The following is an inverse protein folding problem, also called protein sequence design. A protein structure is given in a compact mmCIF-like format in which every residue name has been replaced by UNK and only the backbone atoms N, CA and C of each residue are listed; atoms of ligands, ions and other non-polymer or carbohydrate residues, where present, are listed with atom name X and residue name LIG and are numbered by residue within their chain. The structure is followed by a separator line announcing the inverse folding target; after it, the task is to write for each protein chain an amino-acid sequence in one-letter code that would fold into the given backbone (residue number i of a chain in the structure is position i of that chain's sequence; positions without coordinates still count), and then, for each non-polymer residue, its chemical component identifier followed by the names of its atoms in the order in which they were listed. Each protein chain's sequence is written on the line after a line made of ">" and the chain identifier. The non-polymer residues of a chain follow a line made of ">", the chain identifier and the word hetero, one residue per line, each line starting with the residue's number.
data_IF_493481122503
#
_entry.id   IF_493481122503
#
_cell.length_a   1.000
_cell.length_b   1.000
_cell.length_c   1.000
_cell.angle_alpha   90.00
_cell.angle_beta   90.00
_cell.angle_gamma   90.00
#
_symmetry.space_group_name_H-M   'P 1'
#
loop_
_entity.id
_entity.type
_entity.pdbx_description
1 polymer ?
#
# COMPACT_ATOMS: atom_id res chain seq x y z
N UNK A 1 -16.44 -18.08 57.13
CA UNK A 1 -16.68 -18.87 55.03
C UNK A 1 -15.33 -17.98 54.64
N UNK A 2 -14.97 -19.17 54.29
CA UNK A 2 -13.32 -19.23 53.85
C UNK A 2 -13.54 -19.53 52.01
N UNK A 3 -12.36 -19.09 51.57
CA UNK A 3 -11.89 -19.99 50.44
C UNK A 3 -12.78 -19.27 48.91
N UNK A 4 -12.60 -18.09 48.57
CA UNK A 4 -12.57 -17.94 46.86
C UNK A 4 -11.51 -17.12 46.29
N UNK A 5 -10.29 -17.57 46.55
CA UNK A 5 -9.00 -17.25 45.95
C UNK A 5 -8.05 -17.45 45.67
N UNK A 6 -8.28 -18.84 44.83
CA UNK A 6 -6.83 -19.80 44.59
C UNK A 6 -6.97 -20.77 43.41
N UNK A 7 -7.45 -19.98 42.38
CA UNK A 7 -7.45 -20.66 40.84
C UNK A 7 -6.77 -19.94 40.02
N UNK A 8 -5.44 -19.14 40.03
CA UNK A 8 -4.99 -18.56 39.01
C UNK A 8 -3.83 -18.65 39.41
N UNK A 9 -2.75 -19.76 40.38
CA UNK A 9 -1.07 -19.64 40.43
C UNK A 9 -1.04 -21.48 40.23
N UNK A 10 -2.06 -21.94 39.32
CA UNK A 10 -1.72 -23.56 39.10
C UNK A 10 -1.41 -24.03 37.36
N UNK A 11 -1.19 -23.42 36.61
CA UNK A 11 -0.81 -23.49 36.09
C UNK A 11 0.86 -23.16 35.06
N UNK A 12 1.51 -23.11 35.39
CA UNK A 12 3.34 -22.57 35.09
C UNK A 12 4.07 -24.01 35.60
N UNK A 13 3.65 -25.10 36.31
CA UNK A 13 4.08 -26.22 36.34
C UNK A 13 4.52 -27.26 35.64
N UNK A 14 4.28 -27.25 34.23
CA UNK A 14 4.55 -28.11 33.17
C UNK A 14 5.79 -28.02 32.40
N UNK A 15 6.80 -27.51 32.47
CA UNK A 15 7.57 -27.51 31.47
C UNK A 15 9.44 -27.63 32.41
N UNK A 16 9.46 -28.70 33.13
CA UNK A 16 10.71 -28.69 34.10
C UNK A 16 11.40 -30.30 33.57
N UNK A 17 11.29 -31.30 33.06
CA UNK A 17 12.28 -32.48 33.05
C UNK A 17 12.49 -32.41 31.55
N UNK A 18 14.12 -32.27 31.04
CA UNK A 18 15.82 -32.44 31.65
C UNK A 18 15.59 -34.31 30.80
N UNK A 19 16.52 -34.11 29.86
CA UNK A 19 17.80 -35.08 29.43
C UNK A 19 17.69 -36.48 29.73
N UNK A 20 18.79 -37.06 29.04
CA UNK A 20 19.72 -37.25 27.97
C UNK A 20 19.32 -38.25 26.92
N UNK A 21 20.12 -39.54 26.57
CA UNK A 21 20.60 -39.72 25.17
C UNK A 21 20.10 -41.45 25.25
N UNK A 22 20.50 -41.26 23.27
CA UNK A 22 19.93 -42.37 22.51
C UNK A 22 21.07 -42.41 21.51
N UNK A 23 22.41 -43.39 21.29
CA UNK A 23 23.23 -43.25 20.44
C UNK A 23 22.59 -43.80 19.56
N UNK A 24 23.06 -43.58 17.82
CA UNK A 24 23.21 -44.45 17.02
C UNK A 24 22.97 -45.08 15.85
N UNK A 25 22.45 -44.51 14.80
CA UNK A 25 21.16 -45.15 13.98
C UNK A 25 21.74 -44.77 12.21
N UNK A 26 22.48 -44.49 11.60
CA UNK A 26 22.99 -44.29 10.47
C UNK A 26 21.64 -44.70 9.72
N UNK A 27 21.06 -44.21 8.88
CA UNK A 27 20.28 -44.81 7.87
C UNK A 27 19.96 -43.13 6.79
N UNK A 28 20.78 -43.48 5.76
CA UNK A 28 21.00 -42.30 4.46
C UNK A 28 19.46 -42.53 3.85
N UNK A 29 18.35 -41.44 4.20
CA UNK A 29 17.69 -41.12 2.83
C UNK A 29 17.75 -39.65 1.98
N UNK A 30 18.67 -39.83 0.98
CA UNK A 30 18.48 -38.65 0.62
C UNK A 30 17.48 -37.99 -0.02
N UNK A 31 16.19 -37.55 0.40
CA UNK A 31 15.41 -36.86 -0.32
C UNK A 31 15.79 -35.52 -0.56
N UNK A 32 16.38 -35.63 -1.65
CA UNK A 32 16.12 -34.05 -2.40
C UNK A 32 15.55 -33.11 -2.63
N UNK A 33 14.57 -32.67 -1.63
CA UNK A 33 13.71 -32.05 -2.18
C UNK A 33 14.56 -30.12 -2.16
N UNK A 34 14.72 -30.17 -3.29
CA UNK A 34 15.66 -28.65 -4.09
C UNK A 34 14.35 -27.69 -3.46
N UNK A 35 14.37 -27.20 -2.72
CA UNK A 35 13.41 -26.00 -2.38
C UNK A 35 13.59 -24.63 -3.25
N UNK A 36 13.02 -24.93 -4.50
CA UNK A 36 13.03 -23.47 -5.06
C UNK A 36 11.22 -23.13 -5.25
N UNK A 37 11.43 -23.08 -3.98
CA UNK A 37 9.92 -22.06 -3.17
C UNK A 37 10.40 -21.10 -4.04
N UNK A 38 9.43 -20.58 -4.75
CA UNK A 38 9.64 -19.31 -5.69
C UNK A 38 9.95 -18.19 -4.75
N UNK A 39 10.93 -17.15 -4.71
CA UNK A 39 11.23 -15.75 -3.70
C UNK A 39 10.00 -15.18 -3.80
N UNK A 40 9.34 -15.31 -2.88
CA UNK A 40 7.89 -14.57 -2.09
C UNK A 40 8.47 -13.14 -1.86
N UNK A 41 8.04 -12.29 -2.86
CA UNK A 41 8.20 -11.02 -2.97
C UNK A 41 7.21 -10.51 -1.66
N UNK A 42 8.02 -10.56 -0.72
CA UNK A 42 6.98 -9.73 0.71
C UNK A 42 7.61 -8.34 0.35
N UNK A 43 6.37 -7.48 0.22
CA UNK A 43 6.01 -6.22 0.30
C UNK A 43 6.83 -5.97 2.04
N UNK A 44 8.08 -5.22 1.87
CA UNK A 44 8.91 -4.65 3.00
C UNK A 44 8.29 -3.06 3.92
N UNK A 45 6.96 -3.34 4.66
CA UNK A 45 6.21 -2.39 4.88
C UNK A 45 7.57 -1.85 6.14
N UNK A 46 8.29 -2.36 6.82
CA UNK A 46 9.47 -1.94 7.95
C UNK A 46 10.17 -0.83 7.03
N UNK A 47 10.42 -1.05 5.73
CA UNK A 47 11.23 -0.11 5.01
C UNK A 47 10.54 0.47 4.43
N UNK A 48 9.64 0.76 3.98
CA UNK A 48 8.40 1.51 3.29
C UNK A 48 8.02 2.60 4.72
N UNK A 49 7.49 2.17 5.56
CA UNK A 49 7.00 2.95 6.92
C UNK A 49 8.58 4.02 7.52
N UNK A 50 9.84 3.36 7.38
CA UNK A 50 10.91 3.85 7.62
C UNK A 50 11.53 5.44 6.93
N UNK A 51 11.19 4.87 5.75
CA UNK A 51 11.35 5.67 4.50
C UNK A 51 10.62 7.30 4.40
N UNK A 52 9.09 6.76 4.78
CA UNK A 52 8.09 8.17 4.97
C UNK A 52 8.11 8.63 5.82
N UNK A 53 8.59 7.68 7.62
CA UNK A 53 9.13 8.72 8.75
C UNK A 53 10.33 9.38 8.33
N UNK A 54 11.14 8.89 7.97
CA UNK A 54 12.44 9.52 7.66
C UNK A 54 12.78 11.08 6.61
N UNK A 55 11.76 10.58 5.55
CA UNK A 55 11.19 11.70 4.88
C UNK A 55 10.53 13.13 5.63
N UNK A 56 9.38 12.51 6.87
CA UNK A 56 8.64 13.68 7.03
C UNK A 56 7.06 13.18 6.91
N UNK A 57 6.89 12.12 6.68
CA UNK A 57 5.48 11.48 6.32
C UNK A 57 4.70 10.42 7.50
N UNK A 58 4.84 11.00 8.58
CA UNK A 58 4.96 10.22 9.95
C UNK A 58 3.36 9.57 9.94
N UNK A 59 2.35 10.25 9.79
CA UNK A 59 0.73 9.77 9.94
C UNK A 59 0.85 8.76 8.52
N UNK A 60 1.68 9.43 7.35
CA UNK A 60 1.30 7.81 6.56
C UNK A 60 1.63 6.83 7.13
N UNK A 61 3.53 6.79 7.64
CA UNK A 61 3.67 5.75 7.59
C UNK A 61 3.62 4.80 8.46
N UNK A 62 2.62 5.72 9.87
CA UNK A 62 2.17 4.92 11.31
C UNK A 62 0.50 4.41 10.24
N UNK A 63 0.07 4.74 9.28
CA UNK A 63 -1.23 4.43 8.80
C UNK A 63 -0.99 2.94 7.92
N UNK A 64 -0.24 3.41 7.30
CA UNK A 64 0.46 2.18 6.84
C UNK A 64 0.91 0.83 7.30
N UNK A 65 1.79 1.02 8.26
CA UNK A 65 2.51 -0.07 9.15
C UNK A 65 1.08 -0.90 9.61
N UNK A 66 -0.42 -0.14 10.24
CA UNK A 66 -1.31 -0.97 10.21
C UNK A 66 -2.03 -1.39 9.58
N UNK A 67 -2.10 -0.46 8.66
CA UNK A 67 -3.31 -1.09 7.20
C UNK A 67 -2.89 -1.85 5.80
N UNK A 68 -1.52 -1.46 5.71
CA UNK A 68 -0.80 -1.96 4.69
C UNK A 68 -1.25 -3.68 3.81
N UNK A 69 -0.86 -4.63 5.00
CA UNK A 69 -1.45 -5.34 5.17
C UNK A 69 -2.92 -6.38 4.67
N UNK A 70 -3.60 -5.65 5.94
CA UNK A 70 -4.98 -5.41 5.15
C UNK A 70 -5.65 -4.79 3.43
N UNK A 71 -5.00 -4.03 3.02
CA UNK A 71 -5.11 -3.32 2.04
C UNK A 71 -4.79 -4.25 1.10
N UNK A 72 -3.54 -4.74 1.07
CA UNK A 72 -3.09 -5.82 0.10
C UNK A 72 -3.91 -7.01 0.08
N UNK A 73 -4.02 -7.60 1.09
CA UNK A 73 -5.25 -8.96 1.49
C UNK A 73 -6.51 -8.40 1.16
N UNK A 74 -7.13 -7.77 1.12
CA UNK A 74 -8.26 -7.26 0.46
C UNK A 74 -8.60 -7.73 -0.87
N UNK A 75 -7.38 -6.92 -1.42
CA UNK A 75 -7.62 -7.50 -3.16
C UNK A 75 -6.98 -8.59 -3.71
N UNK A 76 -7.75 -9.03 -4.86
CA UNK A 76 -7.27 -10.68 -4.83
C UNK A 76 -6.05 -10.47 -6.03
N UNK A 77 -4.86 -9.97 -4.69
CA UNK A 77 -3.44 -10.43 -5.66
C UNK A 77 -3.02 -11.70 -5.49
N UNK A 78 -2.93 -12.44 -6.18
CA UNK A 78 -1.84 -13.27 -6.28
C UNK A 78 -0.13 -12.95 -6.21
N UNK A 79 0.19 -13.22 -4.57
CA UNK A 79 1.47 -12.61 -3.57
C UNK A 79 2.26 -12.56 -4.24
N UNK A 80 2.82 -12.90 -5.59
CA UNK A 80 4.08 -13.87 -5.96
C UNK A 80 4.83 -13.07 -6.96
N UNK A 81 4.31 -11.77 -7.02
CA UNK A 81 4.86 -10.66 -7.57
C UNK A 81 4.50 -9.23 -7.57
N UNK A 82 3.47 -8.83 -6.63
CA UNK A 82 2.87 -7.81 -6.48
C UNK A 82 3.71 -6.01 -7.07
N UNK A 83 3.73 -5.87 -8.06
CA UNK A 83 3.97 -4.38 -8.31
C UNK A 83 2.87 -3.41 -7.76
N UNK A 84 3.25 -2.49 -7.03
CA UNK A 84 2.41 -1.40 -6.57
C UNK A 84 3.18 -0.06 -6.51
N UNK A 85 2.22 1.36 -6.88
CA UNK A 85 2.71 2.59 -6.27
C UNK A 85 1.74 2.96 -5.48
N UNK A 86 2.68 3.66 -4.47
CA UNK A 86 2.08 4.20 -3.16
C UNK A 86 1.97 5.79 -3.03
N UNK A 87 0.91 6.71 -2.96
CA UNK A 87 0.89 8.22 -3.08
C UNK A 87 0.85 8.57 -1.86
N UNK A 88 1.89 9.33 -0.93
CA UNK A 88 1.54 9.48 0.33
C UNK A 88 1.79 11.02 0.73
N UNK A 89 0.68 11.44 1.13
CA UNK A 89 -0.07 12.93 1.44
C UNK A 89 0.73 13.24 2.64
N UNK A 90 1.22 14.29 2.96
CA UNK A 90 2.50 14.79 4.38
C UNK A 90 0.95 14.74 5.61
N UNK A 91 2.02 14.97 6.74
CA UNK A 91 1.19 14.80 7.98
C UNK A 91 -0.16 16.18 7.73
N UNK A 92 -0.06 17.24 7.16
CA UNK A 92 -0.62 18.33 7.52
C UNK A 92 -2.39 18.06 6.90
N UNK A 93 -2.84 17.21 5.80
CA UNK A 93 -3.81 17.07 5.50
C UNK A 93 -4.52 15.78 6.23
N UNK A 94 -3.41 15.47 7.26
CA UNK A 94 -4.26 14.62 8.69
C UNK A 94 -5.52 15.29 9.45
N UNK A 95 -4.54 16.34 9.70
CA UNK A 95 -5.26 16.86 10.72
C UNK A 95 -6.47 17.98 10.38
N UNK A 96 -6.27 18.16 9.15
CA UNK A 96 -7.34 19.00 8.36
C UNK A 96 -8.69 18.26 7.56
N UNK A 97 -8.21 16.77 7.98
CA UNK A 97 -9.42 15.42 7.82
C UNK A 97 -10.57 16.11 8.98
N UNK A 98 -11.52 17.07 8.42
CA UNK A 98 -12.76 17.20 9.48
C UNK A 98 -13.13 16.50 10.74
N UNK A 99 -13.55 15.20 9.96
CA UNK A 99 -14.51 13.86 10.67
C UNK A 99 -13.26 12.97 11.28
N UNK A 100 -12.29 12.79 10.88
CA UNK A 100 -11.71 11.35 11.04
C UNK A 100 -9.87 11.76 11.17
N UNK A 101 -9.49 12.00 12.80
CA UNK A 101 -8.00 11.40 12.74
C UNK A 101 -6.91 10.53 12.09
N UNK A 102 -7.52 9.29 11.62
CA UNK A 102 -7.18 8.67 11.04
C UNK A 102 -8.11 8.07 9.94
N UNK A 103 -7.37 7.89 8.47
CA UNK A 103 -7.90 8.47 6.90
C UNK A 103 -8.52 6.33 7.14
N UNK A 104 -9.85 6.46 6.59
CA UNK A 104 -10.44 5.09 6.71
C UNK A 104 -9.87 4.15 5.46
N UNK A 105 -9.82 2.49 5.85
CA UNK A 105 -9.08 1.67 4.67
C UNK A 105 -9.46 1.71 3.32
N UNK A 106 -10.52 2.49 2.83
CA UNK A 106 -11.16 3.06 1.63
C UNK A 106 -10.07 4.22 0.84
N UNK A 107 -9.82 5.13 1.99
CA UNK A 107 -9.03 6.43 1.05
C UNK A 107 -7.45 5.78 0.95
N UNK A 108 -7.21 4.79 2.36
CA UNK A 108 -5.61 4.28 1.74
C UNK A 108 -5.74 3.53 0.90
N UNK A 109 -6.57 2.43 0.48
CA UNK A 109 -6.63 1.75 -1.13
C UNK A 109 -6.79 2.78 -1.94
N UNK A 110 -7.85 3.69 -1.99
CA UNK A 110 -6.95 4.93 -3.00
C UNK A 110 -6.09 5.40 -3.10
N UNK A 111 -4.86 5.54 -2.46
CA UNK A 111 -3.75 5.87 -2.96
C UNK A 111 -2.78 4.68 -2.84
N UNK A 112 -3.46 3.86 -3.22
CA UNK A 112 -2.30 2.70 -3.82
C UNK A 112 -2.83 2.58 -5.25
N UNK A 113 -2.25 2.00 -6.06
CA UNK A 113 -1.92 1.50 -7.57
C UNK A 113 -2.00 0.07 -7.37
N UNK A 114 -2.24 -0.43 -8.32
CA UNK A 114 -1.93 -1.92 -9.01
C UNK A 114 -0.65 -1.87 -9.94
N UNK A 115 0.14 -1.03 -9.52
CA UNK A 115 1.34 -0.85 -11.07
C UNK A 115 2.15 0.03 -10.66
N UNK A 116 3.47 -0.23 -11.76
CA UNK A 116 4.46 0.63 -11.57
C UNK A 116 4.31 1.77 -12.04
N UNK A 117 4.20 3.46 -11.48
CA UNK A 117 4.32 4.53 -11.80
C UNK A 117 5.77 5.01 -11.47
N UNK A 118 6.89 5.03 -11.82
CA UNK A 118 8.20 5.60 -11.47
C UNK A 118 8.18 6.76 -12.13
N UNK A 119 9.51 7.53 -11.42
CA UNK A 119 9.27 9.16 -12.15
C UNK A 119 8.87 9.72 -13.64
N UNK A 120 9.94 8.83 -14.37
CA UNK A 120 9.76 8.63 -15.77
C UNK A 120 8.47 8.45 -16.05
N UNK A 121 8.10 7.26 -15.80
CA UNK A 121 6.70 6.97 -16.42
C UNK A 121 5.40 8.04 -16.43
N UNK A 122 5.49 8.96 -15.31
CA UNK A 122 4.39 9.18 -14.63
C UNK A 122 4.72 11.00 -15.15
N UNK A 123 6.09 11.13 -15.59
CA UNK A 123 5.90 12.33 -16.89
C UNK A 123 6.22 12.05 -17.94
N UNK A 124 6.17 11.01 -18.78
CA UNK A 124 6.43 10.59 -19.56
C UNK A 124 4.65 10.96 -20.70
N UNK A 125 4.58 11.94 -21.76
CA UNK A 125 3.19 12.22 -21.88
C UNK A 125 3.27 10.81 -22.98
N UNK A 126 4.12 10.04 -23.41
CA UNK A 126 3.96 8.87 -23.86
C UNK A 126 3.09 7.54 -23.47
N UNK A 127 4.08 7.41 -21.72
CA UNK A 127 3.71 6.08 -21.33
C UNK A 127 2.38 6.54 -20.51
N UNK A 128 2.19 7.91 -19.79
CA UNK A 128 0.80 8.52 -18.74
C UNK A 128 0.27 9.98 -19.56
N UNK A 129 -0.49 9.88 -20.91
CA UNK A 129 -1.10 10.80 -21.50
C UNK A 129 -1.78 11.86 -20.27
N UNK A 130 -2.59 12.78 -20.57
CA UNK A 130 -3.44 13.52 -20.12
C UNK A 130 -4.55 12.93 -19.97
N UNK A 131 -5.55 12.55 -18.98
CA UNK A 131 -6.66 12.06 -18.77
C UNK A 131 -6.48 10.64 -18.65
N UNK A 132 -5.12 10.09 -18.60
CA UNK A 132 -4.92 8.73 -18.04
C UNK A 132 -5.54 8.29 -16.92
N UNK A 133 -6.35 7.18 -16.63
CA UNK A 133 -6.73 6.29 -15.58
C UNK A 133 -6.17 5.53 -15.21
N UNK A 134 -5.41 5.14 -13.79
CA UNK A 134 -4.70 4.67 -13.04
C UNK A 134 -5.44 3.72 -12.33
N UNK A 135 -5.70 2.90 -12.55
CA UNK A 135 -6.52 1.93 -10.87
C UNK A 135 -5.84 2.23 -10.00
N UNK A 136 -6.55 1.32 -8.66
CA UNK A 136 -6.24 2.06 -7.09
C UNK A 136 -6.73 0.10 -6.68
N UNK A 137 -6.96 0.27 -5.50
CA UNK A 137 -7.13 -0.69 -4.30
C UNK A 137 -8.42 -0.41 -4.26
N UNK A 138 -9.04 0.76 -4.09
CA UNK A 138 -10.49 0.54 -4.41
C UNK A 138 -11.05 0.38 -5.62
N UNK A 139 -11.95 -0.63 -5.56
CA UNK A 139 -12.43 -0.94 -6.90
C UNK A 139 -13.61 0.31 -7.25
N UNK A 140 -13.47 0.31 -8.61
CA UNK A 140 -14.48 1.24 -9.65
C UNK A 140 -13.91 2.90 -8.91
N UNK A 141 -12.92 3.06 -8.32
CA UNK A 141 -12.37 4.23 -8.48
C UNK A 141 -10.87 4.60 -8.85
N UNK A 142 -11.09 4.80 -10.04
CA UNK A 142 -9.21 4.92 -10.45
C UNK A 142 -8.70 6.61 -10.24
N UNK A 143 -7.76 6.43 -10.11
CA UNK A 143 -6.91 8.07 -10.18
C UNK A 143 -6.83 8.65 -11.70
N UNK A 144 -6.66 10.24 -11.88
CA UNK A 144 -6.40 10.47 -13.88
C UNK A 144 -5.39 11.37 -13.11
N UNK A 145 -4.72 11.08 -14.56
CA UNK A 145 -3.52 12.00 -14.60
C UNK A 145 -3.60 13.40 -15.12
N UNK A 146 -3.59 14.74 -14.10
CA UNK A 146 -4.42 16.14 -14.46
C UNK A 146 -3.13 16.64 -15.20
N UNK A 147 -2.19 16.74 -14.65
CA UNK A 147 -0.84 17.32 -14.96
C UNK A 147 0.20 16.42 -15.30
N UNK A 148 0.72 16.58 -16.95
CA UNK A 148 2.25 16.30 -17.09
C UNK A 148 3.26 17.36 -17.09
N UNK A 149 4.47 16.98 -16.60
CA UNK A 149 5.10 18.29 -16.98
C UNK A 149 6.48 17.59 -17.50
N UNK A 150 7.46 18.13 -18.34
CA UNK A 150 8.57 17.34 -19.16
C UNK A 150 10.13 18.29 -18.50
N UNK A 151 9.66 19.40 -17.97
CA UNK A 151 10.86 20.18 -17.29
C UNK A 151 10.67 19.98 -15.65
N UNK A 152 11.90 20.65 -15.34
CA UNK A 152 11.89 20.44 -13.68
C UNK A 152 11.54 21.13 -12.85
N UNK A 153 10.42 22.46 -13.26
CA UNK A 153 10.17 23.46 -12.73
C UNK A 153 8.83 23.01 -12.11
N UNK A 154 7.94 22.85 -12.66
CA UNK A 154 6.54 21.99 -12.36
C UNK A 154 6.31 20.92 -12.30
N UNK A 155 5.10 20.59 -11.00
CA UNK A 155 5.14 19.35 -10.33
C UNK A 155 4.00 18.04 -11.18
N UNK A 156 3.94 17.14 -11.82
CA UNK A 156 3.29 16.69 -12.54
C UNK A 156 2.06 16.35 -11.02
N UNK A 157 0.42 16.44 -11.44
CA UNK A 157 -0.56 16.06 -10.33
C UNK A 157 -1.28 14.79 -11.09
N UNK A 158 -2.12 14.45 -10.40
CA UNK A 158 -3.22 13.29 -10.55
C UNK A 158 -4.43 13.94 -9.55
N UNK A 159 -5.38 13.89 -10.10
CA UNK A 159 -6.67 14.31 -9.43
C UNK A 159 -6.23 15.39 -9.02
N UNK A 160 -5.77 16.50 -9.63
CA UNK A 160 -5.34 17.83 -9.45
C UNK A 160 -4.88 18.12 -8.39
N UNK A 161 -4.13 17.25 -7.37
CA UNK A 161 -2.86 17.39 -6.67
C UNK A 161 -1.62 16.73 -7.06
N UNK A 162 -1.02 17.36 -6.48
CA UNK A 162 0.67 17.70 -7.27
C UNK A 162 1.29 16.18 -6.20
N UNK A 163 2.34 16.07 -7.41
CA UNK A 163 3.22 15.02 -6.67
C UNK A 163 4.47 15.98 -6.14
N UNK A 164 4.28 15.93 -4.74
CA UNK A 164 5.47 16.79 -4.50
C UNK A 164 6.83 16.30 -4.13
N UNK A 165 7.01 14.94 -3.98
CA UNK A 165 8.24 14.19 -3.72
C UNK A 165 8.43 12.75 -4.62
N UNK A 166 9.40 12.32 -5.21
CA UNK A 166 9.46 11.70 -6.15
C UNK A 166 10.55 10.85 -5.15
N UNK A 167 10.21 9.14 -5.70
CA UNK A 167 10.38 8.09 -4.76
C UNK A 167 11.28 8.41 -3.59
N UNK A 168 10.26 8.68 -2.50
CA UNK A 168 10.49 8.67 -0.89
C UNK A 168 10.78 6.83 -0.87
N UNK A 169 10.24 6.43 -1.09
CA UNK A 169 10.88 4.46 -1.33
C UNK A 169 10.55 4.13 -2.89
N UNK A 170 11.95 3.15 -3.15
CA UNK A 170 11.65 2.69 -4.52
C UNK A 170 12.53 1.20 -4.50
N UNK A 171 12.18 0.34 -4.50
CA UNK A 171 12.55 -0.99 -4.38
C UNK A 171 12.53 -2.01 -6.22
N UNK A 172 12.63 -1.28 -6.95
CA UNK A 172 11.80 -1.82 -8.45
C UNK A 172 10.13 -2.17 -8.14
N UNK A 173 9.91 -2.93 -7.12
CA UNK A 173 8.39 -3.48 -7.24
C UNK A 173 7.56 -2.39 -6.41
N UNK A 174 7.93 -1.87 -5.16
CA UNK A 174 7.53 -0.34 -4.46
C UNK A 174 7.63 0.44 -4.80
N UNK A 175 6.67 1.48 -5.38
CA UNK A 175 7.51 2.81 -5.16
C UNK A 175 6.34 3.79 -4.39
N UNK A 176 7.50 4.81 -4.08
CA UNK A 176 6.50 5.70 -3.18
C UNK A 176 6.65 7.18 -3.52
N UNK A 177 5.19 7.80 -3.61
CA UNK A 177 5.78 9.41 -3.94
C UNK A 177 5.42 10.17 -3.17
N UNK A 178 5.32 11.09 -2.65
CA UNK A 178 4.70 12.17 -1.65
C UNK A 178 3.83 12.85 -2.22
N UNK A 179 2.46 12.73 -1.91
CA UNK A 179 1.44 14.24 -2.80
C UNK A 179 1.12 15.12 -2.24
N UNK A 180 0.73 16.09 -2.43
CA UNK A 180 0.31 17.60 -1.48
C UNK A 180 -0.94 17.40 -0.97
N UNK A 181 -2.21 16.85 -0.76
CA UNK A 181 -3.08 16.26 -0.15
C UNK A 181 -3.48 14.90 -0.17
N UNK A 182 -4.62 14.53 0.33
CA UNK A 182 -5.48 13.13 0.22
C UNK A 182 -6.48 13.12 -1.65
N UNK A 183 -6.02 12.19 -1.93
CA UNK A 183 -7.24 12.19 -3.71
C UNK A 183 -8.55 12.01 -3.27
N UNK A 184 -9.48 12.68 -3.55
CA UNK A 184 -10.58 12.30 -3.20
C UNK A 184 -11.46 11.60 -3.92
N UNK A 185 -11.98 10.66 -3.35
CA UNK A 185 -12.82 9.57 -4.29
C UNK A 185 -13.88 9.96 -5.03
N UNK A 186 -14.62 11.16 -4.76
CA UNK A 186 -15.66 11.97 -5.54
C UNK A 186 -14.69 12.42 -6.94
N UNK A 187 -13.81 12.51 -6.80
CA UNK A 187 -12.84 13.28 -8.19
C UNK A 187 -13.31 13.17 -9.50
N UNK A 188 -13.80 12.05 -10.12
CA UNK A 188 -14.64 11.39 -11.29
C UNK A 188 -16.35 11.80 -11.35
N UNK A 189 -16.88 11.28 -10.17
CA UNK A 189 -17.87 11.11 -10.32
C UNK A 189 -18.70 12.52 -9.77
N UNK A 190 -18.15 13.67 -8.93
CA UNK A 190 -18.71 14.70 -8.68
C UNK A 190 -18.01 16.22 -9.47
N UNK A 191 -16.59 15.95 -9.38
CA UNK A 191 -15.72 17.53 -9.27
C UNK A 191 -15.36 17.05 -11.26
N UNK A 192 -15.36 16.37 -11.97
CA UNK A 192 -14.87 16.50 -13.53
C UNK A 192 -15.38 14.75 -13.84
N UNK A 193 -16.64 14.78 -14.44
CA UNK A 193 -17.16 13.87 -14.77
C UNK A 193 -17.43 13.55 -16.27
N UNK A 194 -16.55 14.36 -16.88
CA UNK A 194 -15.64 13.93 -18.20
C UNK A 194 -15.13 13.07 -18.47
N UNK A 195 -14.49 12.80 -17.07
CA UNK A 195 -13.29 11.08 -16.80
C UNK A 195 -14.05 10.52 -16.26
N UNK A 196 -15.30 10.07 -16.23
CA UNK A 196 -16.78 9.10 -16.51
C UNK A 196 -16.53 8.14 -17.38
N UNK A 197 -16.46 6.90 -17.48
CA UNK A 197 -16.66 6.30 -19.16
C UNK A 197 -18.06 6.19 -19.58
N UNK A 198 -19.44 6.31 -18.12
CA UNK A 198 -20.11 6.51 -18.53
C UNK A 198 -20.80 7.35 -18.64
N UNK A 199 -20.30 8.74 -18.83
CA UNK A 199 -20.61 9.77 -19.28
C UNK A 199 -21.08 9.87 -20.57
N UNK A 200 -19.54 9.60 -21.54
CA UNK A 200 -19.29 9.54 -22.43
C UNK A 200 -20.36 8.31 -23.56
N UNK A 201 -20.83 7.24 -23.03
CA UNK A 201 -21.42 6.45 -23.42
C UNK A 201 -22.80 6.82 -23.48
N UNK A 202 -23.45 7.87 -23.05
CA UNK A 202 -24.64 8.54 -23.03
C UNK A 202 -25.09 9.77 -24.00
N UNK A 203 -23.76 10.14 -24.89
CA UNK A 203 -24.22 11.35 -25.64
C UNK A 203 -24.79 11.02 -27.45
N UNK A 204 -24.92 9.33 -27.56
CA UNK A 204 -25.60 9.20 -28.96
C UNK A 204 -26.48 8.60 -29.23
N UNK A 205 -27.79 9.06 -28.01
CA UNK A 205 -29.20 8.48 -28.22
C UNK A 205 -29.92 9.80 -28.22
N UNK A 206 -29.62 10.77 -28.73
CA UNK A 206 -30.98 11.94 -29.18
C UNK A 206 -30.84 12.15 -30.45
#
# INVERSE_FOLDING_TARGET
>A
MASRFFNFLLLLSVFSVLLLPIIGGETSIAVDHNNNEPAQIRIDTEKISQALSDAGYLSMSLSLEVALPTVISSTTINTSSSVITIFAPPDDPFYKFKYYRQPPITLLQYHVAPTKLDQETLRSPAATPHGSKIDTFLPGHPLVVTTQHNTTEAAASINGVQITQWNIYNDGNVVVHGVADFFDPAYQTILYPWFDDTACNNVTNV
#
